data_IF_296721777220
#
_entry.id   IF_296721777220
#
_cell.length_a   1.000
_cell.length_b   1.000
_cell.length_c   1.000
_cell.angle_alpha   90.00
_cell.angle_beta   90.00
_cell.angle_gamma   90.00
#
_symmetry.space_group_name_H-M   'P 1'
#
loop_
_entity.id
_entity.type
_entity.pdbx_description
1 polymer ?
#
# COMPACT_ATOMS: atom_id res chain seq x y z
N UNK A 1 13.08 -54.91 -57.86
CA UNK A 1 13.69 -54.47 -57.00
C UNK A 1 13.02 -52.84 -56.91
N UNK A 2 12.04 -53.04 -55.45
CA UNK A 2 11.22 -51.78 -55.68
C UNK A 2 11.91 -51.01 -54.40
N UNK A 3 12.41 -49.62 -54.76
CA UNK A 3 13.13 -48.88 -53.38
C UNK A 3 11.81 -48.12 -52.83
N UNK A 4 11.91 -48.36 -51.25
CA UNK A 4 11.22 -47.84 -50.41
C UNK A 4 11.49 -46.36 -50.28
N UNK A 5 11.17 -45.42 -50.28
CA UNK A 5 11.64 -43.96 -49.98
C UNK A 5 10.78 -43.86 -48.25
N UNK A 6 11.77 -43.40 -47.60
CA UNK A 6 11.37 -43.41 -45.96
C UNK A 6 11.16 -41.84 -45.91
N UNK A 7 10.03 -40.94 -45.75
CA UNK A 7 9.93 -39.94 -45.49
C UNK A 7 9.64 -39.57 -44.17
N UNK A 8 10.90 -38.87 -43.55
CA UNK A 8 11.21 -38.38 -42.03
C UNK A 8 10.37 -36.82 -41.45
N UNK A 9 8.88 -36.78 -41.36
CA UNK A 9 8.33 -35.95 -40.95
C UNK A 9 9.38 -35.11 -40.02
N UNK A 10 9.52 -34.15 -40.38
CA UNK A 10 10.45 -33.37 -39.15
C UNK A 10 9.25 -32.46 -38.13
N UNK A 11 8.88 -32.98 -37.23
CA UNK A 11 8.06 -32.19 -36.38
C UNK A 11 8.74 -30.85 -35.89
N UNK A 12 8.25 -29.51 -36.15
CA UNK A 12 8.95 -28.25 -35.88
C UNK A 12 8.71 -28.09 -34.55
N UNK A 13 9.19 -27.84 -33.28
CA UNK A 13 8.65 -27.58 -32.31
C UNK A 13 8.49 -25.77 -32.46
N UNK A 14 7.53 -25.40 -32.32
CA UNK A 14 7.00 -23.64 -32.40
C UNK A 14 7.47 -23.60 -31.03
N UNK A 15 8.32 -23.11 -30.55
CA UNK A 15 9.38 -22.42 -29.34
C UNK A 15 8.21 -21.21 -29.29
N UNK A 16 6.97 -20.87 -28.87
CA UNK A 16 6.54 -19.87 -28.17
C UNK A 16 6.96 -18.77 -27.29
N UNK A 17 7.74 -18.14 -27.85
CA UNK A 17 8.03 -17.04 -27.50
C UNK A 17 7.69 -16.17 -26.55
N UNK A 18 7.29 -16.34 -25.26
CA UNK A 18 6.68 -15.30 -24.74
C UNK A 18 6.97 -14.36 -24.88
N UNK A 19 6.28 -13.29 -25.33
CA UNK A 19 6.09 -11.78 -25.70
C UNK A 19 6.47 -10.99 -23.87
N UNK A 20 7.59 -11.07 -23.84
CA UNK A 20 8.37 -10.22 -22.41
C UNK A 20 7.66 -8.55 -23.07
N UNK A 21 6.66 -8.05 -22.14
CA UNK A 21 6.13 -7.12 -22.17
C UNK A 21 7.04 -5.75 -22.08
N UNK A 22 7.89 -4.66 -22.52
CA UNK A 22 8.60 -4.06 -22.77
C UNK A 22 7.85 -2.89 -21.78
N UNK A 23 8.36 -3.28 -20.40
CA UNK A 23 7.76 -2.38 -19.47
C UNK A 23 9.30 -2.08 -18.63
N UNK A 24 9.39 -1.37 -17.46
CA UNK A 24 10.10 -1.01 -16.76
C UNK A 24 9.84 -2.57 -15.66
N UNK A 25 11.32 -2.91 -15.36
CA UNK A 25 11.26 -4.03 -14.40
C UNK A 25 11.19 -3.64 -13.01
N UNK A 26 10.43 -3.51 -12.38
CA UNK A 26 10.02 -3.42 -10.73
C UNK A 26 9.74 -4.70 -9.69
N UNK A 27 11.12 -4.92 -8.72
CA UNK A 27 11.09 -5.78 -7.75
C UNK A 27 9.37 -6.02 -6.93
N UNK A 28 8.87 -4.81 -6.51
CA UNK A 28 7.29 -4.66 -5.46
C UNK A 28 7.32 -3.46 -5.46
N UNK A 29 6.42 -2.50 -4.69
CA UNK A 29 6.32 -1.35 -3.82
C UNK A 29 6.96 -1.53 -3.07
N UNK A 30 7.71 -0.20 -3.06
CA UNK A 30 8.96 -0.03 -1.80
C UNK A 30 8.20 0.84 -0.61
N UNK A 31 7.86 1.78 -0.76
CA UNK A 31 7.17 2.51 0.20
C UNK A 31 5.64 3.28 -0.32
N UNK A 32 4.85 3.91 0.68
CA UNK A 32 3.66 4.40 -0.03
C UNK A 32 3.80 5.90 0.62
N UNK A 33 4.12 6.71 0.57
CA UNK A 33 4.31 8.58 0.73
C UNK A 33 2.84 9.00 1.33
N UNK A 34 2.54 9.30 2.59
CA UNK A 34 1.76 10.35 2.72
C UNK A 34 2.07 11.48 3.84
N UNK A 35 1.59 12.62 3.40
CA UNK A 35 1.93 13.94 3.72
C UNK A 35 1.26 13.53 5.28
N UNK A 36 1.79 14.61 6.27
CA UNK A 36 1.44 14.36 7.48
C UNK A 36 1.46 15.50 8.03
N UNK A 37 0.86 16.36 9.21
CA UNK A 37 0.33 17.78 9.45
C UNK A 37 1.67 17.73 10.41
N UNK A 38 1.86 16.61 11.30
CA UNK A 38 3.32 16.61 12.44
C UNK A 38 3.62 15.05 12.15
N UNK A 39 4.98 14.77 11.73
CA UNK A 39 5.52 13.95 12.09
C UNK A 39 6.16 12.97 13.73
N UNK A 40 5.97 13.88 14.70
CA UNK A 40 6.29 13.23 16.06
C UNK A 40 4.84 12.65 16.39
N UNK A 41 3.55 13.33 15.71
CA UNK A 41 2.27 12.72 16.02
C UNK A 41 2.13 11.59 14.92
N UNK A 42 2.52 11.58 14.08
CA UNK A 42 2.33 10.26 13.20
C UNK A 42 2.89 9.20 13.88
N UNK A 43 4.48 9.63 14.11
CA UNK A 43 5.12 8.03 14.27
C UNK A 43 4.59 7.79 15.28
N UNK A 44 4.52 8.49 16.48
CA UNK A 44 3.27 7.94 17.72
C UNK A 44 2.44 7.21 17.67
N UNK A 45 1.33 7.73 16.39
CA UNK A 45 0.29 6.96 15.92
C UNK A 45 0.47 5.97 15.28
N UNK A 46 1.36 5.93 14.62
CA UNK A 46 2.03 4.50 13.98
C UNK A 46 2.52 3.28 15.11
N UNK A 47 3.51 3.70 16.07
CA UNK A 47 4.02 3.18 16.40
C UNK A 47 2.96 2.53 17.98
N UNK A 48 2.42 3.40 18.46
CA UNK A 48 1.81 2.85 19.52
C UNK A 48 0.56 1.98 18.64
N UNK A 49 -0.10 2.14 17.64
CA UNK A 49 -1.63 1.26 16.86
C UNK A 49 -1.20 0.41 16.33
N UNK A 50 0.17 0.58 15.64
CA UNK A 50 0.79 -1.03 14.54
C UNK A 50 1.77 -1.56 15.09
N UNK A 51 2.64 -0.91 15.95
CA UNK A 51 3.93 -1.52 16.25
C UNK A 51 5.27 -0.77 15.02
N UNK A 52 4.93 0.20 14.13
CA UNK A 52 5.14 0.50 13.13
C UNK A 52 6.85 1.48 13.61
N UNK A 53 8.12 1.00 13.58
CA UNK A 53 9.29 1.41 14.03
C UNK A 53 10.06 2.90 12.80
N UNK A 54 9.87 4.32 13.53
CA UNK A 54 10.91 4.81 12.34
C UNK A 54 12.46 4.37 12.37
N UNK A 55 12.58 4.08 11.20
CA UNK A 55 14.18 4.21 11.00
C UNK A 55 14.87 4.83 10.11
N UNK A 56 14.52 5.86 9.40
CA UNK A 56 15.27 6.90 8.97
C UNK A 56 14.55 8.76 9.47
N UNK A 57 15.18 9.26 9.83
CA UNK A 57 14.36 10.94 9.39
C UNK A 57 15.53 11.53 8.56
N UNK A 58 15.39 12.69 7.71
CA UNK A 58 15.75 13.29 6.60
C UNK A 58 15.32 14.58 7.12
N UNK A 59 15.90 15.46 6.73
CA UNK A 59 15.60 17.28 6.68
C UNK A 59 16.00 17.93 7.93
N UNK A 60 15.53 19.54 8.15
CA UNK A 60 14.54 19.58 6.97
C UNK A 60 14.77 20.28 5.65
N UNK A 61 14.99 20.10 4.59
CA UNK A 61 14.96 20.36 3.31
C UNK A 61 14.47 21.94 3.42
N UNK A 62 15.21 23.01 3.11
CA UNK A 62 14.70 24.24 2.86
C UNK A 62 14.23 24.17 0.85
N UNK A 63 12.92 24.47 1.16
CA UNK A 63 12.37 24.57 -0.88
C UNK A 63 12.42 25.55 -1.18
N UNK A 64 13.67 25.66 -2.44
CA UNK A 64 13.50 26.80 -3.30
C UNK A 64 12.23 26.24 -4.64
N UNK A 65 11.00 26.63 -4.31
CA UNK A 65 10.69 26.89 -5.79
C UNK A 65 11.00 26.89 -7.34
N UNK A 66 12.02 27.25 -7.82
CA UNK A 66 12.79 27.31 -9.07
C UNK A 66 13.30 26.00 -9.15
N UNK A 67 14.42 25.97 -7.77
CA UNK A 67 15.16 24.55 -8.02
C UNK A 67 14.31 23.44 -7.75
N UNK A 68 13.38 23.78 -6.81
CA UNK A 68 12.48 22.13 -7.11
C UNK A 68 11.95 22.19 -8.04
N UNK A 69 11.34 22.41 -8.98
CA UNK A 69 11.14 22.47 -10.30
C UNK A 69 11.51 22.28 -11.43
N UNK A 70 13.17 22.34 -11.28
CA UNK A 70 14.77 22.01 -12.13
C UNK A 70 14.42 20.31 -11.48
N UNK A 71 14.66 20.30 -9.91
CA UNK A 71 15.24 18.75 -9.82
C UNK A 71 14.32 17.72 -9.49
N UNK A 72 12.79 18.26 -9.53
CA UNK A 72 12.09 17.19 -8.75
C UNK A 72 10.43 17.49 -10.08
N UNK A 73 10.56 18.15 -10.73
CA UNK A 73 9.48 18.74 -11.76
C UNK A 73 8.40 18.89 -10.88
N UNK A 74 8.20 19.33 -10.05
CA UNK A 74 7.05 20.65 -8.93
C UNK A 74 7.67 21.70 -8.51
N UNK A 75 7.01 22.40 -8.45
CA UNK A 75 7.03 23.96 -8.20
C UNK A 75 6.43 24.17 -6.37
N UNK A 76 6.77 23.40 -5.25
CA UNK A 76 6.16 23.12 -4.28
C UNK A 76 5.83 24.70 -3.26
N UNK A 77 5.06 24.78 -2.84
CA UNK A 77 4.45 25.98 -1.88
C UNK A 77 4.78 26.19 -0.83
N UNK A 78 5.60 25.02 0.19
CA UNK A 78 5.95 25.20 1.36
C UNK A 78 7.45 25.69 1.10
N UNK A 79 8.08 26.14 2.57
CA UNK A 79 9.04 26.53 3.20
C UNK A 79 9.67 25.41 3.10
N UNK A 80 9.54 24.38 3.81
CA UNK A 80 10.72 23.22 4.09
C UNK A 80 9.82 21.40 3.91
N UNK A 81 10.89 20.91 3.75
CA UNK A 81 9.84 19.50 4.09
C UNK A 81 10.92 18.22 4.98
N UNK A 82 10.24 17.83 6.21
CA UNK A 82 11.02 16.50 6.80
C UNK A 82 10.29 15.52 6.57
N UNK A 83 10.76 14.41 6.39
CA UNK A 83 10.74 12.95 5.97
C UNK A 83 11.07 11.95 6.88
N UNK A 84 10.27 11.18 7.23
CA UNK A 84 10.38 10.19 8.21
C UNK A 84 10.14 8.38 7.31
N UNK A 85 10.95 7.56 7.44
CA UNK A 85 10.25 6.46 7.04
C UNK A 85 10.64 5.40 8.07
N UNK A 86 9.29 4.65 7.75
CA UNK A 86 8.84 3.89 9.33
C UNK A 86 8.94 2.54 8.60
N UNK A 87 9.27 1.53 9.11
CA UNK A 87 9.10 -0.15 8.71
C UNK A 87 7.67 -0.82 9.70
N UNK A 88 6.73 -1.12 9.23
CA UNK A 88 5.34 -1.72 9.84
C UNK A 88 5.54 -3.18 9.23
N UNK A 89 5.88 -4.24 10.05
CA UNK A 89 6.19 -5.98 10.15
C UNK A 89 6.74 -5.84 8.68
N UNK A 90 5.84 -6.86 8.11
CA UNK A 90 5.77 -7.00 6.40
C UNK A 90 5.15 -6.25 6.07
N UNK A 91 5.48 -6.01 4.40
CA UNK A 91 4.81 -5.22 3.24
C UNK A 91 6.07 -4.00 3.04
N UNK A 92 5.35 -3.04 2.81
CA UNK A 92 5.65 -1.48 1.82
C UNK A 92 6.18 -0.77 3.24
N UNK A 93 7.12 0.00 2.68
CA UNK A 93 7.83 1.05 4.01
C UNK A 93 6.36 1.74 4.00
N UNK A 94 6.57 3.14 5.15
CA UNK A 94 5.54 4.14 4.74
C UNK A 94 6.69 4.94 5.12
N UNK A 95 6.43 6.47 4.15
CA UNK A 95 7.55 7.37 3.97
C UNK A 95 6.13 8.70 4.28
N UNK A 96 6.35 8.85 5.66
CA UNK A 96 5.73 10.23 6.04
C UNK A 96 6.73 11.49 5.53
N UNK A 97 5.89 12.52 4.70
CA UNK A 97 5.82 13.42 4.67
C UNK A 97 5.68 14.83 5.44
N UNK A 98 5.94 15.65 6.73
CA UNK A 98 5.78 17.02 7.00
C UNK A 98 6.44 18.15 6.49
N UNK A 99 5.66 18.49 5.70
CA UNK A 99 5.46 19.99 4.60
C UNK A 99 5.28 21.33 5.46
N UNK A 100 6.20 21.86 5.85
CA UNK A 100 5.78 23.92 6.42
C UNK A 100 5.28 24.25 5.38
N UNK A 101 3.60 24.83 5.03
CA UNK A 101 3.52 24.94 4.42
C UNK A 101 2.01 25.87 5.14
N UNK A 102 2.71 26.93 5.12
CA UNK A 102 1.14 27.81 6.08
C UNK A 102 -0.33 27.97 5.18
N UNK A 103 0.26 27.76 4.01
CA UNK A 103 -1.16 28.13 2.84
C UNK A 103 -1.41 26.92 2.08
N UNK A 104 -0.89 25.81 2.55
CA UNK A 104 -1.07 24.42 2.42
C UNK A 104 -2.64 24.28 2.72
N UNK A 105 -3.60 23.59 1.80
CA UNK A 105 -4.65 22.60 2.00
C UNK A 105 -4.56 21.50 3.39
N UNK A 106 -5.70 21.59 4.50
CA UNK A 106 -5.49 20.68 5.10
C UNK A 106 -6.97 20.21 5.49
N UNK A 107 -7.62 20.21 4.58
CA UNK A 107 -9.04 19.24 3.93
C UNK A 107 -8.59 17.95 3.89
N UNK A 108 -8.94 16.58 4.03
CA UNK A 108 -9.61 15.70 3.73
C UNK A 108 -9.52 15.71 2.56
N UNK A 109 -10.00 14.77 0.94
CA UNK A 109 -10.28 14.47 0.53
C UNK A 109 -11.54 13.43 1.23
N UNK A 110 -12.72 13.51 0.33
CA UNK A 110 -13.69 12.61 0.31
C UNK A 110 -13.46 11.17 -0.03
N UNK A 111 -14.28 10.30 0.01
CA UNK A 111 -13.63 8.69 -0.17
C UNK A 111 -14.00 8.30 -1.18
N UNK A 112 -14.73 9.27 -2.22
CA UNK A 112 -15.08 8.97 -3.46
C UNK A 112 -14.30 10.67 -4.80
N UNK A 113 -13.63 11.04 -4.04
CA UNK A 113 -13.15 11.99 -4.60
C UNK A 113 -11.16 11.20 -5.61
N UNK A 114 -11.24 11.85 -6.67
CA UNK A 114 -10.09 11.00 -7.35
C UNK A 114 -8.84 11.75 -6.61
N UNK A 115 -7.79 11.11 -5.76
CA UNK A 115 -6.37 11.41 -5.09
C UNK A 115 -6.84 10.97 -3.66
N UNK A 116 -8.00 10.44 -3.23
CA UNK A 116 -8.73 9.57 -2.08
C UNK A 116 -7.74 8.34 -2.17
N UNK A 117 -6.82 8.20 -1.18
CA UNK A 117 -6.51 6.63 -0.71
C UNK A 117 -6.22 6.45 0.63
N UNK A 118 -6.20 4.80 0.94
CA UNK A 118 -6.50 4.39 2.56
C UNK A 118 -5.30 3.41 2.58
N UNK A 119 -4.52 3.10 4.02
CA UNK A 119 -3.42 2.21 3.99
C UNK A 119 -4.51 1.26 4.58
N UNK A 120 -4.60 -0.29 4.10
CA UNK A 120 -5.21 -1.19 5.27
C UNK A 120 -4.08 -2.00 5.63
N UNK A 121 -3.71 -2.23 7.03
CA UNK A 121 -3.58 -2.99 7.75
C UNK A 121 -3.96 -4.54 8.16
N UNK A 122 -3.40 -5.28 7.72
CA UNK A 122 -3.75 -6.74 8.17
C UNK A 122 -3.88 -7.40 9.95
N UNK A 123 -4.80 -7.53 10.12
CA UNK A 123 -4.99 -8.49 11.57
C UNK A 123 -5.92 -9.52 11.42
N UNK A 124 -5.13 -10.74 12.26
CA UNK A 124 -5.86 -11.72 12.81
C UNK A 124 -7.53 -11.59 13.29
N UNK A 125 -6.97 -10.83 14.20
CA UNK A 125 -8.26 -10.21 15.31
C UNK A 125 -8.85 -8.79 15.03
N UNK A 126 -9.57 -8.69 14.08
CA UNK A 126 -10.28 -7.57 13.78
C UNK A 126 -10.99 -7.09 15.01
N UNK A 127 -11.76 -7.98 15.79
CA UNK A 127 -12.63 -7.46 16.78
C UNK A 127 -11.61 -6.92 17.89
N UNK A 128 -10.58 -7.63 18.30
CA UNK A 128 -9.60 -7.12 19.07
C UNK A 128 -8.98 -5.16 18.92
N UNK A 129 -8.75 -5.16 17.54
CA UNK A 129 -8.28 -4.23 16.61
C UNK A 129 -8.82 -3.02 16.89
N UNK A 130 -10.34 -3.25 16.47
CA UNK A 130 -11.58 -2.41 16.76
C UNK A 130 -11.10 -1.55 18.08
N UNK A 131 -11.50 -2.85 19.24
CA UNK A 131 -11.79 -2.70 20.36
C UNK A 131 -10.61 -1.64 20.83
N UNK A 132 -9.23 -2.16 20.86
CA UNK A 132 -7.69 -1.53 21.07
C UNK A 132 -8.23 0.55 20.19
N UNK A 133 -8.48 0.36 19.39
CA UNK A 133 -8.35 1.64 18.13
C UNK A 133 -9.44 2.71 19.17
N UNK A 134 -10.81 1.92 19.75
CA UNK A 134 -12.28 2.46 20.18
C UNK A 134 -11.54 3.25 21.62
N UNK A 135 -10.66 2.18 21.84
CA UNK A 135 -10.06 2.73 23.40
C UNK A 135 -8.82 3.82 23.57
N UNK A 136 -8.47 3.85 22.41
CA UNK A 136 -7.78 4.64 22.48
C UNK A 136 -7.90 6.17 21.65
N UNK A 137 -8.99 6.67 21.93
CA UNK A 137 -10.08 7.68 21.24
C UNK A 137 -9.87 7.61 19.14
N UNK A 138 -9.62 6.53 18.78
CA UNK A 138 -9.57 6.72 17.88
C UNK A 138 -10.86 6.16 16.97
N UNK A 139 -10.91 7.16 15.46
CA UNK A 139 -12.50 7.01 15.31
C UNK A 139 -12.28 5.89 14.18
N UNK A 140 -13.47 5.13 14.96
CA UNK A 140 -13.83 3.81 13.93
C UNK A 140 -14.92 4.12 13.08
N UNK A 141 -15.06 3.98 11.76
CA UNK A 141 -16.04 4.15 10.69
C UNK A 141 -17.14 3.28 10.59
N UNK A 142 -18.09 3.38 11.76
CA UNK A 142 -18.97 2.16 11.30
C UNK A 142 -18.93 0.63 12.14
N UNK A 143 -19.12 -0.61 11.59
CA UNK A 143 -18.97 -1.70 12.35
C UNK A 143 -18.13 -2.41 11.18
N UNK A 144 -17.43 -3.75 11.45
CA UNK A 144 -16.64 -4.80 10.93
C UNK A 144 -17.29 -4.93 9.56
N UNK A 145 -17.54 -5.14 8.46
CA UNK A 145 -18.21 -5.75 7.54
C UNK A 145 -17.37 -6.75 6.78
N UNK A 146 -18.30 -8.13 7.02
CA UNK A 146 -18.25 -9.58 6.66
C UNK A 146 -18.43 -9.58 5.49
N UNK A 147 -17.71 -9.70 4.64
CA UNK A 147 -18.01 -10.33 2.92
C UNK A 147 -18.18 -11.98 3.37
N UNK A 148 -19.36 -12.23 2.62
CA UNK A 148 -20.16 -13.37 2.78
C UNK A 148 -19.92 -14.16 1.19
N UNK A 149 -19.65 -13.22 0.32
CA UNK A 149 -19.67 -13.87 -0.94
C UNK A 149 -18.57 -13.33 -1.82
N UNK A 150 -18.28 -14.23 -3.04
CA UNK A 150 -17.78 -13.35 -4.42
C UNK A 150 -16.34 -13.92 -4.12
N UNK A 151 -15.37 -12.21 -4.92
CA UNK A 151 -14.11 -12.40 -4.82
C UNK A 151 -13.42 -12.16 -3.44
N UNK A 152 -13.77 -11.46 -2.35
CA UNK A 152 -13.67 -10.66 -1.27
C UNK A 152 -14.20 -11.61 0.02
N UNK A 153 -15.33 -13.10 -0.28
CA UNK A 153 -15.58 -13.71 0.53
C UNK A 153 -14.49 -14.32 1.56
N UNK A 154 -14.91 -14.02 2.70
CA UNK A 154 -14.15 -14.46 3.83
C UNK A 154 -13.42 -13.46 4.60
N UNK A 155 -13.44 -12.12 3.64
CA UNK A 155 -12.84 -11.07 4.45
C UNK A 155 -13.57 -10.38 5.35
N UNK A 156 -12.94 -9.56 6.06
CA UNK A 156 -13.77 -8.69 7.07
C UNK A 156 -12.89 -7.54 7.35
N UNK A 157 -13.67 -6.03 7.16
CA UNK A 157 -12.99 -4.99 6.85
C UNK A 157 -14.00 -3.76 7.74
N UNK A 158 -12.88 -2.68 8.18
CA UNK A 158 -14.05 -1.58 8.90
C UNK A 158 -12.32 -0.40 8.28
N UNK A 159 -13.38 1.09 8.27
CA UNK A 159 -12.40 1.60 8.34
C UNK A 159 -12.07 2.80 9.71
N UNK A 160 -11.31 3.37 9.67
CA UNK A 160 -11.28 4.23 10.93
C UNK A 160 -9.78 6.05 10.70
N UNK A 161 -10.20 6.51 11.12
CA UNK A 161 -9.47 7.80 11.15
C UNK A 161 -8.37 7.67 11.87
N UNK A 162 -6.86 8.54 10.99
CA UNK A 162 -6.16 8.86 11.72
C UNK A 162 -6.40 10.03 12.89
N UNK A 163 -5.53 10.25 13.68
CA UNK A 163 -5.76 11.78 14.43
C UNK A 163 -5.52 12.69 13.81
N UNK A 164 -5.22 12.98 12.49
CA UNK A 164 -5.03 13.99 11.60
C UNK A 164 -6.41 13.73 10.18
N UNK A 165 -7.10 12.52 10.33
CA UNK A 165 -8.58 12.71 9.73
C UNK A 165 -8.16 11.81 8.25
N UNK A 166 -6.74 11.11 8.37
CA UNK A 166 -6.44 10.35 6.95
C UNK A 166 -7.47 8.83 6.87
N UNK A 167 -8.00 8.73 5.63
CA UNK A 167 -8.37 7.59 5.86
C UNK A 167 -7.69 6.16 6.05
N UNK A 168 -7.92 5.21 6.59
CA UNK A 168 -7.16 3.92 7.10
C UNK A 168 -8.49 2.98 7.24
N UNK A 169 -8.18 1.48 6.74
CA UNK A 169 -8.33 0.44 6.75
C UNK A 169 -7.67 -0.90 7.73
N UNK A 170 -8.35 -1.19 8.75
CA UNK A 170 -7.87 -2.93 8.91
C UNK A 170 -8.66 -3.74 8.39
N UNK A 171 -8.10 -5.13 7.66
CA UNK A 171 -8.56 -6.27 7.06
C UNK A 171 -8.45 -7.02 7.52
N UNK A 172 -8.86 -7.98 7.68
CA UNK A 172 -9.03 -9.65 8.07
C UNK A 172 -9.28 -10.61 7.35
N UNK A 173 -8.84 -11.58 6.73
CA UNK A 173 -8.95 -12.84 5.90
C UNK A 173 -8.02 -14.33 6.50
N UNK A 174 -8.22 -14.81 7.59
CA UNK A 174 -7.71 -15.50 8.44
C UNK A 174 -7.24 -17.12 7.32
N UNK A 175 -8.30 -17.07 6.75
CA UNK A 175 -8.82 -18.61 6.28
C UNK A 175 -8.50 -18.07 4.47
N UNK A 176 -8.32 -17.19 3.90
CA UNK A 176 -8.11 -16.47 3.07
C UNK A 176 -9.37 -16.04 2.01
N UNK A 177 -8.95 -15.87 0.96
CA UNK A 177 -10.29 -15.23 0.28
C UNK A 177 -10.68 -15.66 -1.15
N UNK A 178 -12.26 -15.42 -1.25
CA UNK A 178 -13.05 -16.06 -2.26
C UNK A 178 -12.25 -16.25 -3.47
N UNK A 179 -11.75 -15.38 -4.23
CA UNK A 179 -10.96 -15.27 -5.60
C UNK A 179 -9.60 -16.32 -5.76
N UNK A 180 -9.32 -17.04 -4.30
CA UNK A 180 -8.58 -17.85 -4.10
C UNK A 180 -8.82 -19.64 -5.05
N UNK A 181 -10.32 -19.62 -4.82
CA UNK A 181 -10.91 -20.98 -5.24
C UNK A 181 -10.86 -20.58 -6.81
N UNK A 182 -10.63 -19.49 -7.63
CA UNK A 182 -10.53 -20.03 -9.24
C UNK A 182 -9.49 -19.36 -9.81
N UNK A 183 -8.26 -18.55 -8.81
CA UNK A 183 -6.80 -18.23 -9.70
C UNK A 183 -5.93 -18.72 -8.97
N UNK A 184 -4.86 -18.99 -10.29
CA UNK A 184 -3.64 -19.40 -9.53
C UNK A 184 -2.24 -18.23 -9.11
N UNK A 185 -2.97 -16.94 -9.44
CA UNK A 185 -2.43 -15.56 -8.60
C UNK A 185 -2.81 -15.52 -7.92
N UNK A 186 -2.41 -15.56 -6.77
CA UNK A 186 -2.00 -14.80 -5.71
C UNK A 186 -1.61 -13.02 -5.38
N UNK A 187 -2.50 -12.67 -4.82
CA UNK A 187 -2.31 -10.69 -4.03
C UNK A 187 -1.31 -11.41 -2.95
N UNK A 188 -0.45 -10.84 -3.07
CA UNK A 188 0.77 -10.06 -1.75
C UNK A 188 -0.32 -10.46 -0.38
N UNK A 189 0.15 -11.44 0.21
CA UNK A 189 -0.18 -11.33 1.82
C UNK A 189 0.71 -11.08 2.75
N UNK A 190 0.63 -10.20 3.90
CA UNK A 190 1.27 -9.85 5.13
C UNK A 190 1.57 -11.38 6.03
N UNK A 191 0.28 -12.50 6.22
CA UNK A 191 1.06 -13.46 6.69
C UNK A 191 1.95 -14.49 6.06
N UNK A 192 2.07 -14.18 4.77
CA UNK A 192 3.05 -15.25 3.86
C UNK A 192 3.67 -14.53 3.01
N UNK A 193 4.65 -13.41 3.21
CA UNK A 193 5.31 -12.25 2.54
C UNK A 193 6.41 -13.06 1.54
N UNK A 194 6.52 -14.44 1.36
CA UNK A 194 7.42 -15.03 0.61
C UNK A 194 6.86 -16.17 -0.40
N UNK A 195 5.28 -15.87 -0.91
CA UNK A 195 4.60 -16.46 -1.42
C UNK A 195 4.36 -16.09 -2.79
#
# INVERSE_FOLDING_TARGET
MKRLASCLMAIGVLAGGASQASGIRVAGVDHVGINVPDLKQAEAFFGSAFGCEPVTRIGPFQLDPAASADAAGFAPRADSVTIAMLRCAEGSNIELFEYRNPHGNKDMPRAEDIGASHIAFYTDDIGGAVSYLKANGITVLGEPVKMTSGDTEGETWVHFRSPWGSDMELVSYPNGKGYERRSSLRLWNPKHPGQ
#
